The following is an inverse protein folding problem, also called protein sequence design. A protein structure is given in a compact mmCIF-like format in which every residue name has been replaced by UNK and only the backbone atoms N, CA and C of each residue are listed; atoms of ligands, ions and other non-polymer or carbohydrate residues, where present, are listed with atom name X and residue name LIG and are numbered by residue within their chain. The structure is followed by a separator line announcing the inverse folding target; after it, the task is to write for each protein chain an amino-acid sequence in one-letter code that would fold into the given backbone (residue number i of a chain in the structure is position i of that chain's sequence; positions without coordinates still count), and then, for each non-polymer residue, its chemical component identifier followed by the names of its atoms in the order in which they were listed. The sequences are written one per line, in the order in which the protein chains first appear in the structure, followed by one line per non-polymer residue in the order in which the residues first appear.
data_IF_194558101587
#
_entry.id   IF_194558101587
#
_cell.length_a   1.000
_cell.length_b   1.000
_cell.length_c   1.000
_cell.angle_alpha   90.00
_cell.angle_beta   90.00
_cell.angle_gamma   90.00
#
_symmetry.space_group_name_H-M   'P 1'
#
loop_
_entity.id
_entity.type
_entity.pdbx_description
1 polymer ?
#
# COMPACT_ATOMS: atom_id res chain seq x y z
N UNK A 1 -22.78 -14.56 7.18
CA UNK A 1 -22.16 -13.04 7.12
C UNK A 1 -22.84 -12.35 6.03
N UNK A 2 -23.56 -11.00 5.85
CA UNK A 2 -24.10 -10.92 4.43
C UNK A 2 -22.70 -10.49 3.33
N UNK A 3 -23.53 -10.59 2.56
CA UNK A 3 -22.12 -10.22 0.91
C UNK A 3 -22.11 -8.47 1.18
N UNK A 4 -23.04 -7.80 1.91
CA UNK A 4 -23.03 -6.18 2.14
C UNK A 4 -21.62 -6.27 3.33
N UNK A 5 -21.63 -7.15 4.31
CA UNK A 5 -20.68 -7.20 5.63
C UNK A 5 -19.28 -7.70 4.61
N UNK A 6 -19.17 -8.55 4.13
CA UNK A 6 -17.81 -9.23 3.23
C UNK A 6 -17.43 -7.88 2.19
N UNK A 7 -18.11 -7.27 1.42
CA UNK A 7 -17.65 -6.03 0.73
C UNK A 7 -17.12 -5.03 2.03
N UNK A 8 -17.67 -4.64 2.74
CA UNK A 8 -17.39 -3.24 4.03
C UNK A 8 -15.72 -4.02 4.54
N UNK A 9 -15.40 -5.41 4.89
CA UNK A 9 -14.54 -5.72 5.60
C UNK A 9 -13.52 -5.40 4.20
N UNK A 10 -13.66 -6.12 3.20
CA UNK A 10 -12.80 -5.62 1.78
C UNK A 10 -12.33 -4.34 1.52
N UNK A 11 -13.30 -3.21 1.73
CA UNK A 11 -12.83 -2.18 1.47
C UNK A 11 -12.21 -1.44 3.21
N UNK A 12 -12.40 -1.81 4.50
CA UNK A 12 -11.67 -1.87 5.69
C UNK A 12 -10.20 -1.67 5.40
N UNK A 13 -10.33 -3.55 4.52
CA UNK A 13 -8.63 -3.62 4.65
C UNK A 13 -7.85 -3.00 3.45
N UNK A 14 -8.76 -2.33 2.67
CA UNK A 14 -7.98 -1.68 1.49
C UNK A 14 -7.55 -0.45 2.09
N UNK A 15 -8.63 0.05 3.51
CA UNK A 15 -8.04 1.56 3.67
C UNK A 15 -6.87 1.36 4.52
N UNK A 16 -6.78 0.27 5.27
CA UNK A 16 -5.61 -0.11 6.12
C UNK A 16 -4.27 -0.06 5.26
N UNK A 17 -4.34 -0.85 3.83
CA UNK A 17 -3.35 -0.93 3.14
C UNK A 17 -2.54 0.48 2.71
N UNK A 18 -4.05 1.49 2.22
CA UNK A 18 -3.74 2.51 2.19
C UNK A 18 -2.93 3.49 3.01
N UNK A 19 -3.39 3.40 4.29
CA UNK A 19 -2.74 3.94 5.22
C UNK A 19 -1.60 3.45 5.60
N UNK A 20 -1.04 2.55 5.41
CA UNK A 20 0.49 1.98 5.46
C UNK A 20 1.04 2.33 4.78
N UNK A 21 0.47 2.13 3.06
CA UNK A 21 1.67 3.01 1.91
C UNK A 21 2.02 4.36 2.07
N UNK A 22 1.36 4.99 2.95
CA UNK A 22 0.87 6.33 3.23
C UNK A 22 2.29 6.93 4.30
N UNK A 23 2.30 6.06 5.00
CA UNK A 23 3.26 6.05 6.12
C UNK A 23 4.40 5.87 5.72
N UNK A 24 4.73 4.67 4.73
CA UNK A 24 5.86 4.06 4.21
C UNK A 24 6.60 5.32 3.04
N UNK A 25 5.48 6.16 2.52
CA UNK A 25 6.11 7.11 1.68
C UNK A 25 6.37 8.23 2.35
N UNK A 26 5.46 8.44 3.12
CA UNK A 26 6.50 9.96 4.53
C UNK A 26 7.29 9.40 4.82
N UNK A 27 7.64 7.80 5.61
CA UNK A 27 8.98 7.88 5.91
C UNK A 27 10.26 7.86 4.77
N UNK A 28 9.68 6.90 3.61
CA UNK A 28 10.95 7.55 2.55
C UNK A 28 11.55 8.61 2.20
N UNK A 29 10.64 9.83 1.66
CA UNK A 29 10.54 10.61 1.97
C UNK A 29 11.33 11.78 2.77
N UNK A 30 10.96 11.58 3.94
CA UNK A 30 12.03 11.84 5.08
C UNK A 30 13.51 11.04 5.09
N UNK A 31 13.33 10.10 5.05
CA UNK A 31 14.88 9.26 4.76
C UNK A 31 15.91 9.73 3.58
N UNK A 32 15.02 10.30 2.64
CA UNK A 32 15.89 10.67 1.30
C UNK A 32 16.98 11.60 1.32
N UNK A 33 16.45 12.71 2.40
CA UNK A 33 16.69 13.57 2.79
C UNK A 33 18.79 13.52 3.62
N UNK A 34 18.77 12.50 3.87
CA UNK A 34 19.71 11.80 4.68
C UNK A 34 20.90 10.46 3.41
N UNK A 35 20.07 10.41 2.93
CA UNK A 35 20.91 9.38 1.81
C UNK A 35 22.46 9.81 1.45
N UNK A 36 23.67 9.12 2.35
CA UNK A 36 24.77 9.38 1.71
C UNK A 36 25.90 8.29 1.22
N UNK A 37 25.76 7.28 1.31
CA UNK A 37 26.21 5.71 0.96
C UNK A 37 25.43 4.45 -0.27
N UNK A 38 25.88 4.13 -0.92
CA UNK A 38 25.15 2.72 -1.93
C UNK A 38 24.15 2.23 -1.40
N UNK A 39 24.68 1.91 0.02
CA UNK A 39 23.57 0.70 0.96
C UNK A 39 22.62 1.02 1.60
N UNK A 40 22.33 2.94 1.69
CA UNK A 40 21.68 3.51 1.95
C UNK A 40 20.23 4.01 0.70
N UNK A 41 21.22 4.08 -0.34
CA UNK A 41 19.72 3.72 -1.49
C UNK A 41 19.06 2.93 -1.71
N UNK A 42 20.45 2.03 -1.91
CA UNK A 42 19.60 0.29 -2.04
C UNK A 42 17.82 -0.11 -1.15
N UNK A 43 18.50 0.05 0.70
CA UNK A 43 17.82 0.18 1.41
C UNK A 43 16.28 1.27 1.24
N UNK A 44 16.10 2.32 0.77
CA UNK A 44 15.58 3.31 0.43
C UNK A 44 14.54 2.44 -0.84
N UNK A 45 15.67 2.43 -1.71
CA UNK A 45 14.84 1.58 -2.97
C UNK A 45 14.27 0.75 -2.79
N UNK A 46 14.61 -0.35 -1.88
CA UNK A 46 13.68 -2.00 -1.52
C UNK A 46 12.33 -1.24 -0.73
N UNK A 47 12.08 -0.12 0.05
CA UNK A 47 11.32 0.10 0.50
C UNK A 47 10.00 1.17 -0.39
N UNK A 48 10.60 1.83 -1.44
CA UNK A 48 10.05 2.03 -2.70
C UNK A 48 9.47 1.05 -3.62
N UNK A 49 9.81 -0.26 -3.79
CA UNK A 49 9.27 -1.58 -4.11
C UNK A 49 8.23 -2.28 -3.66
N UNK A 50 8.38 -1.89 -1.81
CA UNK A 50 7.52 -2.06 -1.36
C UNK A 50 5.68 -1.60 -1.30
N UNK A 51 5.95 -0.13 -1.75
CA UNK A 51 4.98 0.65 -1.69
C UNK A 51 4.39 0.58 -3.01
N UNK A 52 5.27 0.13 -4.36
CA UNK A 52 4.43 -0.48 -5.46
C UNK A 52 3.86 -1.47 -5.23
N UNK A 53 4.22 -2.20 -4.31
CA UNK A 53 3.93 -4.57 -4.06
C UNK A 53 2.78 -3.70 -3.86
N UNK A 54 2.16 -2.87 -2.31
CA UNK A 54 1.09 -2.92 -1.38
C UNK A 54 0.12 -1.87 -2.84
N UNK A 55 0.60 -1.09 -3.80
CA UNK A 55 -0.45 -0.04 -3.99
C UNK A 55 -1.08 -1.68 -5.30
N UNK A 56 -0.52 -2.36 -5.87
CA UNK A 56 -0.55 -3.49 -6.65
C UNK A 56 -1.51 -4.19 -6.24
N UNK A 57 -1.60 -4.49 -4.99
CA UNK A 57 -2.70 -5.68 -3.92
C UNK A 57 -3.98 -5.03 -3.93
N UNK A 58 -4.02 -3.29 -3.82
CA UNK A 58 -4.85 -2.59 -3.58
C UNK A 58 -5.48 -2.16 -4.60
N UNK A 59 -5.02 -1.94 -5.69
CA UNK A 59 -5.71 -2.02 -7.39
C UNK A 59 -6.47 -3.35 -7.08
N UNK A 60 -5.68 -4.80 -7.13
CA UNK A 60 -6.41 -6.09 -7.24
C UNK A 60 -7.95 -6.04 -6.49
N UNK A 61 -7.48 -5.80 -5.08
CA UNK A 61 -8.50 -5.49 -4.22
C UNK A 61 -9.61 -5.10 -4.48
N UNK A 62 -9.53 -4.14 -5.23
CA UNK A 62 -10.19 -2.72 -5.52
C UNK A 62 -11.24 -3.20 -6.66
N UNK A 63 -10.69 -4.26 -7.48
CA UNK A 63 -11.28 -4.48 -9.07
C UNK A 63 -12.07 -5.71 -8.51
N UNK A 64 -11.60 -6.33 -7.32
CA UNK A 64 -12.78 -7.22 -6.70
C UNK A 64 -14.27 -6.96 -6.44
N UNK A 65 -13.44 -6.00 -5.22
CA UNK A 65 -14.98 -5.12 -4.88
C UNK A 65 -15.82 -4.81 -5.77
N UNK A 66 -15.25 -4.31 -7.10
CA UNK A 66 -15.92 -3.49 -8.34
C UNK A 66 -16.96 -4.59 -8.62
N UNK A 67 -16.43 -5.77 -8.78
CA UNK A 67 -17.09 -7.30 -9.80
C UNK A 67 -18.16 -7.75 -8.54
N UNK A 68 -18.23 -7.54 -7.23
CA UNK A 68 -18.94 -7.92 -6.27
C UNK A 68 -19.98 -6.77 -6.56
N UNK A 69 -20.27 -5.40 -6.49
CA UNK A 69 -21.03 -4.20 -6.64
C UNK A 69 -22.11 -4.68 -7.72
N UNK A 70 -21.42 -5.20 -8.95
CA UNK A 70 -21.83 -5.61 -10.25
C UNK A 70 -23.33 -6.47 -10.17
#
# INVERSE_FOLDING_TARGET
MSAASITNSKLGDIVDLLATVRSLNEAVFMASGYITDGDQKDAIQTVADEINNKLLVVRDRLYEVREELK
#
